data_IF_271417985797
#
_entry.id   IF_271417985797
#
_cell.length_a   1.000
_cell.length_b   1.000
_cell.length_c   1.000
_cell.angle_alpha   90.00
_cell.angle_beta   90.00
_cell.angle_gamma   90.00
#
_symmetry.space_group_name_H-M   'P 1'
#
loop_
_entity.id
_entity.type
_entity.pdbx_description
1 polymer ?
#
# COMPACT_ATOMS: atom_id res chain seq x y z
N UNK A 1 23.09 30.17 23.70
CA UNK A 1 21.67 29.32 23.69
C UNK A 1 21.16 29.38 21.94
N UNK A 2 21.94 28.35 20.90
CA UNK A 2 21.62 28.90 19.85
C UNK A 2 19.74 28.00 19.34
N UNK A 3 18.90 29.10 19.61
CA UNK A 3 17.79 28.18 19.37
C UNK A 3 17.69 27.71 17.84
N UNK A 4 17.40 26.92 17.91
CA UNK A 4 17.58 25.95 16.15
C UNK A 4 15.87 26.33 15.61
N UNK A 5 16.28 26.36 14.70
CA UNK A 5 14.84 26.44 13.70
C UNK A 5 13.31 25.83 14.35
N UNK A 6 11.89 26.09 14.29
CA UNK A 6 11.23 25.74 14.82
C UNK A 6 10.59 24.67 14.42
N UNK A 7 11.23 24.46 12.61
CA UNK A 7 10.79 22.83 11.96
C UNK A 7 11.78 21.78 12.05
N UNK A 8 13.48 22.19 13.10
CA UNK A 8 14.13 21.40 13.64
C UNK A 8 13.16 20.45 14.75
N UNK A 9 12.91 21.24 15.83
CA UNK A 9 12.27 20.91 16.98
C UNK A 9 11.01 20.31 16.64
N UNK A 10 10.20 20.49 15.27
CA UNK A 10 9.22 20.14 15.09
C UNK A 10 9.49 18.44 14.51
N UNK A 11 10.47 18.28 13.77
CA UNK A 11 11.07 16.63 13.62
C UNK A 11 11.48 15.94 14.93
N UNK A 12 12.34 16.58 15.35
CA UNK A 12 12.59 15.87 16.86
C UNK A 12 11.36 15.52 17.79
N UNK A 13 10.27 16.10 17.72
CA UNK A 13 9.28 15.80 18.82
C UNK A 13 8.53 14.93 18.06
N UNK A 14 8.50 14.96 16.59
CA UNK A 14 8.03 13.91 15.92
C UNK A 14 8.35 12.29 15.61
N UNK A 15 9.51 12.48 15.64
CA UNK A 15 10.78 11.54 15.91
C UNK A 15 10.82 10.74 17.04
N UNK A 16 10.96 11.77 18.29
CA UNK A 16 10.76 11.22 19.40
C UNK A 16 9.19 10.78 19.71
N UNK A 17 8.01 11.19 19.61
CA UNK A 17 6.33 10.82 19.56
C UNK A 17 6.57 9.33 18.90
N UNK A 18 7.31 8.89 17.46
CA UNK A 18 7.16 8.02 16.96
C UNK A 18 8.24 6.56 17.30
N UNK A 19 9.08 6.79 17.98
CA UNK A 19 9.88 6.06 18.89
C UNK A 19 9.60 6.27 20.10
N UNK A 20 8.19 6.65 21.05
CA UNK A 20 7.63 6.29 21.94
C UNK A 20 6.44 5.13 21.55
N UNK A 21 5.67 5.31 20.91
CA UNK A 21 4.59 4.53 20.04
C UNK A 21 5.34 2.81 19.55
N UNK A 22 6.62 2.87 18.83
CA UNK A 22 7.08 1.47 19.31
C UNK A 22 7.43 1.53 20.30
N UNK A 23 8.11 2.02 21.16
CA UNK A 23 8.12 1.39 22.63
C UNK A 23 7.05 0.84 23.06
N UNK A 24 6.26 1.67 23.12
CA UNK A 24 4.77 1.15 23.31
C UNK A 24 3.61 -0.55 23.07
N UNK A 25 3.71 -0.46 21.44
CA UNK A 25 3.68 -1.20 20.56
C UNK A 25 4.66 -2.45 21.30
N UNK A 26 6.13 -2.49 21.73
CA UNK A 26 6.95 -3.38 21.90
C UNK A 26 6.65 -4.42 23.16
N UNK A 27 5.85 -3.50 24.11
CA UNK A 27 5.34 -4.12 25.16
C UNK A 27 4.38 -4.84 25.54
N UNK A 28 3.55 -4.69 24.37
CA UNK A 28 2.19 -5.28 24.03
C UNK A 28 2.12 -6.97 23.69
N UNK A 29 3.13 -7.13 24.26
CA UNK A 29 3.16 -8.82 23.48
C UNK A 29 2.02 -9.26 23.73
N UNK A 30 1.60 -10.47 22.69
CA UNK A 30 0.56 -11.04 22.42
C UNK A 30 -1.03 -10.19 22.21
N UNK A 31 -0.89 -8.80 22.49
CA UNK A 31 -2.20 -8.19 21.85
C UNK A 31 -1.72 -7.51 20.57
N UNK A 32 -1.69 -8.13 19.84
CA UNK A 32 -1.41 -8.07 18.27
C UNK A 32 -2.08 -6.82 17.33
N UNK A 33 -3.46 -6.87 18.31
CA UNK A 33 -4.44 -6.00 17.13
C UNK A 33 -4.30 -4.25 17.78
N UNK A 34 -3.72 -4.33 19.55
CA UNK A 34 -3.34 -3.00 20.21
C UNK A 34 -1.69 -2.40 19.30
N UNK A 35 -0.64 -3.63 19.27
CA UNK A 35 0.63 -3.31 18.72
C UNK A 35 -0.20 -2.81 17.75
N UNK A 36 -0.28 -3.47 16.38
CA UNK A 36 -0.64 -2.47 15.04
C UNK A 36 -1.28 -1.14 15.22
N UNK A 37 -1.71 -0.48 16.25
CA UNK A 37 -2.38 0.35 16.42
C UNK A 37 -1.64 1.65 16.83
N UNK A 38 -0.30 1.45 17.70
CA UNK A 38 0.95 2.14 17.76
C UNK A 38 1.30 1.52 16.84
N UNK A 39 2.17 1.17 15.63
CA UNK A 39 3.10 0.70 15.05
C UNK A 39 2.39 1.38 13.64
N UNK A 40 1.39 1.69 13.74
CA UNK A 40 0.74 2.68 12.65
C UNK A 40 0.95 3.97 13.12
N UNK A 41 0.32 4.85 13.76
CA UNK A 41 1.08 6.10 15.09
C UNK A 41 2.32 6.11 14.55
N UNK A 42 3.29 5.51 15.04
CA UNK A 42 4.93 6.05 14.79
C UNK A 42 5.26 5.79 13.32
N UNK A 43 4.66 4.81 12.76
CA UNK A 43 4.75 4.95 11.53
C UNK A 43 4.39 6.36 10.30
N UNK A 44 3.03 6.85 10.97
CA UNK A 44 2.60 7.82 10.76
C UNK A 44 3.33 9.42 10.78
N UNK A 45 4.25 8.85 12.29
CA UNK A 45 4.86 10.36 13.39
C UNK A 45 6.09 10.10 12.37
N UNK A 46 6.56 8.91 11.79
CA UNK A 46 8.12 9.10 11.17
C UNK A 46 7.92 9.85 9.61
N UNK A 47 6.80 9.49 9.29
CA UNK A 47 6.24 10.09 7.45
C UNK A 47 6.38 11.61 7.67
N UNK A 48 5.32 12.18 8.97
CA UNK A 48 5.45 13.45 8.81
C UNK A 48 6.71 14.40 9.66
N UNK A 49 7.61 13.52 10.04
CA UNK A 49 8.83 13.84 10.22
C UNK A 49 9.62 14.12 9.05
N UNK A 50 9.51 13.36 8.19
CA UNK A 50 10.59 13.52 6.67
C UNK A 50 9.69 14.88 6.35
N UNK A 51 8.63 15.23 6.65
CA UNK A 51 7.93 16.45 5.82
C UNK A 51 8.89 17.95 6.23
N UNK A 52 9.89 17.99 7.39
CA UNK A 52 10.94 18.70 7.86
C UNK A 52 12.22 18.21 7.47
N UNK A 53 12.57 16.84 6.56
CA UNK A 53 13.56 16.34 6.32
C UNK A 53 14.61 17.64 5.94
N UNK A 54 14.20 18.42 5.00
CA UNK A 54 15.18 19.86 4.56
C UNK A 54 16.07 20.71 5.56
N UNK A 55 15.48 20.52 6.70
CA UNK A 55 15.90 21.63 7.89
C UNK A 55 16.41 21.08 8.76
N UNK A 56 17.25 19.35 8.83
CA UNK A 56 17.88 18.29 9.25
C UNK A 56 18.77 17.87 8.83
N UNK A 57 20.16 17.59 9.47
CA UNK A 57 21.12 16.73 8.88
C UNK A 57 21.07 15.70 8.33
N UNK A 58 21.60 15.19 7.30
CA UNK A 58 21.22 13.75 6.28
C UNK A 58 21.81 12.63 7.53
N UNK A 59 21.96 12.61 8.31
CA UNK A 59 22.42 11.24 9.11
C UNK A 59 21.12 11.04 9.74
N UNK A 60 20.26 12.46 10.50
CA UNK A 60 18.89 12.43 11.45
C UNK A 60 17.91 11.77 10.08
N UNK A 61 17.72 12.32 9.19
CA UNK A 61 17.02 11.73 7.84
C UNK A 61 16.89 10.45 7.47
N UNK A 62 18.05 10.18 7.48
CA UNK A 62 18.48 8.59 6.96
C UNK A 62 18.07 6.94 8.42
N UNK A 63 18.02 8.37 9.68
CA UNK A 63 17.58 7.75 11.12
C UNK A 63 16.19 7.08 11.42
N UNK A 64 15.96 8.44 10.21
CA UNK A 64 14.06 8.08 10.48
C UNK A 64 13.34 7.32 9.20
N UNK A 65 14.21 7.14 8.06
CA UNK A 65 14.30 6.52 7.24
C UNK A 65 14.26 4.74 7.60
N UNK A 66 15.52 4.66 8.33
CA UNK A 66 15.63 3.40 8.79
C UNK A 66 14.24 3.01 10.12
N UNK A 67 14.07 4.12 10.70
CA UNK A 67 12.63 3.83 12.19
C UNK A 67 11.25 3.37 10.94
N UNK A 68 11.34 4.11 9.99
CA UNK A 68 10.24 3.78 9.15
C UNK A 68 10.24 2.29 8.56
N UNK A 69 11.38 2.12 7.84
CA UNK A 69 11.64 1.06 7.60
C UNK A 69 11.32 -0.43 8.52
N UNK A 70 11.71 -0.29 9.82
CA UNK A 70 11.46 -1.10 10.81
C UNK A 70 10.33 -1.43 10.99
N UNK A 71 9.48 0.27 11.40
CA UNK A 71 8.23 0.09 11.50
C UNK A 71 7.17 -1.15 10.66
N UNK A 72 7.77 -0.59 9.78
CA UNK A 72 6.79 -1.05 8.49
C UNK A 72 7.18 -2.83 8.32
N UNK A 73 8.64 -3.60 8.94
CA UNK A 73 8.53 -4.71 9.11
C UNK A 73 8.04 -5.33 10.21
N UNK A 74 7.67 -4.87 11.72
CA UNK A 74 7.38 -4.85 12.65
C UNK A 74 5.78 -4.75 12.44
N UNK A 75 5.23 -4.09 11.67
CA UNK A 75 3.70 -4.59 11.03
C UNK A 75 3.59 -5.88 9.99
N UNK A 76 4.33 -5.85 9.18
CA UNK A 76 4.56 -7.06 8.49
C UNK A 76 4.00 -7.90 9.45
N UNK A 77 4.99 -8.62 10.60
CA UNK A 77 5.70 -9.21 11.22
C UNK A 77 3.77 -9.55 12.30
N UNK A 78 2.98 -8.18 12.44
CA UNK A 78 1.83 -8.34 13.69
C UNK A 78 0.94 -8.90 13.10
N UNK A 79 0.79 -8.42 11.13
CA UNK A 79 -0.12 -8.72 9.96
C UNK A 79 -0.26 -10.57 9.96
N UNK A 80 0.83 -10.98 10.18
CA UNK A 80 0.70 -12.54 9.84
C UNK A 80 0.59 -13.45 11.23
N UNK A 81 1.21 -12.66 12.44
CA UNK A 81 0.36 -13.29 13.66
C UNK A 81 -1.11 -13.12 13.68
N UNK A 82 -1.55 -11.73 13.44
CA UNK A 82 -3.23 -11.68 13.28
C UNK A 82 -4.17 -12.61 12.00
N UNK A 83 -3.39 -13.05 11.29
CA UNK A 83 -4.18 -13.92 10.49
C UNK A 83 -3.73 -15.03 10.59
N UNK A 84 -2.79 -15.74 10.83
CA UNK A 84 -2.71 -17.21 12.05
C UNK A 84 -4.02 -17.27 13.14
N UNK A 85 -4.05 -16.05 13.55
CA UNK A 85 -5.04 -16.12 14.81
C UNK A 85 -6.73 -16.17 14.54
N UNK A 86 -7.05 -15.37 13.54
CA UNK A 86 -7.95 -15.56 12.68
C UNK A 86 -8.20 -16.82 11.70
N UNK A 87 -7.69 -17.70 11.36
CA UNK A 87 -7.32 -18.87 10.55
C UNK A 87 -7.48 -20.08 11.77
N UNK A 88 -6.90 -19.39 12.64
CA UNK A 88 -6.99 -20.40 14.46
C UNK A 88 -8.69 -20.63 14.58
N UNK A 89 -9.22 -19.58 14.28
CA UNK A 89 -10.90 -19.35 15.24
C UNK A 89 -11.75 -19.99 14.09
N UNK A 90 -11.27 -19.95 12.81
CA UNK A 90 -12.04 -20.48 11.89
C UNK A 90 -11.92 -22.15 11.54
N UNK A 91 -11.13 -22.71 12.30
CA UNK A 91 -10.86 -24.11 12.47
C UNK A 91 -11.06 -24.76 13.64
N UNK A 92 -10.85 -24.16 14.55
CA UNK A 92 -11.70 -24.32 15.77
C UNK A 92 -13.44 -24.20 16.07
N UNK A 93 -13.93 -23.81 15.16
CA UNK A 93 -15.61 -24.37 15.08
C UNK A 93 -15.80 -25.39 15.14
N UNK A 94 -16.34 -26.34 16.00
CA UNK A 94 -16.88 -27.20 15.81
C UNK A 94 -17.67 -27.30 14.41
N UNK A 95 -17.28 -28.09 13.66
CA UNK A 95 -18.30 -28.17 12.32
C UNK A 95 -19.73 -29.19 12.66
N UNK A 96 -20.42 -28.37 13.32
CA UNK A 96 -21.48 -29.04 13.25
C UNK A 96 -22.13 -28.83 11.58
N UNK A 97 -21.61 -29.93 11.30
CA UNK A 97 -22.65 -30.24 10.22
C UNK A 97 -24.06 -29.51 10.34
N UNK A 98 -24.52 -28.43 9.02
CA UNK A 98 -25.73 -28.07 9.26
C UNK A 98 -26.05 -29.56 8.03
N UNK A 99 -26.80 -30.87 8.02
CA UNK A 99 -27.26 -31.68 7.23
C UNK A 99 -27.85 -31.16 6.60
N UNK A 100 -26.94 -30.91 5.63
CA UNK A 100 -27.86 -29.95 4.04
C UNK A 100 -28.59 -30.97 3.37
N UNK A 101 -30.13 -31.23 3.92
CA UNK A 101 -31.12 -31.56 3.15
C UNK A 101 -30.93 -30.70 1.42
N UNK A 102 -30.48 -31.35 0.57
CA UNK A 102 -30.77 -30.97 -0.56
C UNK A 102 -32.09 -30.79 -1.11
N UNK A 103 -32.27 -29.68 -0.57
CA UNK A 103 -33.71 -29.30 -1.26
C UNK A 103 -33.43 -28.82 -2.74
N UNK A 104 -33.63 -29.65 -3.78
CA UNK A 104 -33.68 -29.59 -5.59
C UNK A 104 -35.08 -28.45 -5.50
N UNK A 105 -34.20 -27.48 -5.74
CA UNK A 105 -34.38 -26.04 -6.11
C UNK A 105 -35.33 -26.37 -7.76
N UNK A 106 -36.49 -26.80 -8.19
CA UNK A 106 -36.59 -26.71 -9.47
C UNK A 106 -36.14 -25.82 -9.76
N UNK A 107 -35.36 -25.74 -11.11
CA UNK A 107 -34.85 -24.70 -11.95
C UNK A 107 -35.46 -24.60 -12.96
N UNK A 108 -36.37 -23.47 -13.49
CA UNK A 108 -36.40 -23.85 -14.99
C UNK A 108 -35.87 -24.28 -15.97
N UNK A 109 -36.08 -25.14 -16.54
CA UNK A 109 -35.23 -25.56 -17.92
C UNK A 109 -34.49 -24.58 -18.76
N UNK A 110 -33.17 -23.80 -18.87
CA UNK A 110 -33.19 -23.21 -20.06
C UNK A 110 -32.85 -24.65 -21.25
N UNK A 111 -33.52 -23.70 -22.43
CA UNK A 111 -33.72 -24.68 -23.69
C UNK A 111 -32.27 -24.72 -24.39
N UNK A 112 -32.35 -26.63 -24.35
CA UNK A 112 -30.51 -27.47 -25.20
C UNK A 112 -30.51 -26.05 -26.76
N UNK A 113 -29.06 -25.81 -27.11
CA UNK A 113 -28.71 -25.62 -28.25
C UNK A 113 -29.19 -25.81 -29.49
N UNK A 114 -29.10 -25.17 -30.01
CA UNK A 114 -28.93 -24.69 -31.38
C UNK A 114 -27.00 -24.45 -31.79
N UNK A 115 -26.70 -25.45 -31.89
CA UNK A 115 -25.53 -26.17 -32.40
C UNK A 115 -26.60 -26.78 -34.02
N UNK A 116 -26.30 -26.39 -34.91
CA UNK A 116 -26.85 -26.65 -36.16
C UNK A 116 -25.35 -27.11 -36.83
N UNK A 117 -25.46 -28.29 -36.85
CA UNK A 117 -24.13 -28.48 -38.22
C UNK A 117 -24.85 -28.03 -39.49
N UNK A 118 -23.50 -28.09 -40.19
CA UNK A 118 -23.53 -27.32 -41.94
C UNK A 118 -24.03 -26.20 -42.31
N UNK A 119 -22.76 -25.41 -42.45
CA UNK A 119 -22.51 -24.00 -42.49
C UNK A 119 -23.07 -23.59 -43.55
N UNK A 120 -23.86 -21.99 -43.34
CA UNK A 120 -23.44 -21.30 -44.48
C UNK A 120 -24.09 -19.86 -43.40
N UNK A 121 -23.48 -19.15 -43.59
CA UNK A 121 -23.45 -17.84 -43.38
C UNK A 121 -24.43 -16.71 -44.11
N UNK A 122 -25.63 -16.26 -43.10
CA UNK A 122 -26.92 -15.71 -43.50
C UNK A 122 -26.56 -14.68 -42.38
N UNK A 123 -25.98 -13.31 -42.64
CA UNK A 123 -26.05 -12.46 -42.07
C UNK A 123 -27.42 -11.52 -42.27
N UNK A 124 -28.56 -11.28 -41.57
CA UNK A 124 -29.76 -10.61 -41.30
C UNK A 124 -30.03 -10.18 -40.36
N UNK A 125 -29.56 -9.10 -39.82
CA UNK A 125 -30.37 -7.44 -39.20
C UNK A 125 -31.58 -7.67 -38.04
N UNK A 126 -31.61 -7.80 -37.08
CA UNK A 126 -32.57 -7.02 -36.59
C UNK A 126 -31.85 -6.60 -34.81
N UNK A 127 -32.14 -5.33 -34.59
CA UNK A 127 -31.31 -4.90 -33.10
C UNK A 127 -32.87 -4.66 -32.57
N UNK A 128 -33.23 -4.07 -31.17
CA UNK A 128 -32.08 -3.32 -29.99
C UNK A 128 -32.56 -3.95 -28.92
N UNK A 129 -31.67 -3.24 -27.99
CA UNK A 129 -32.09 -3.41 -26.45
C UNK A 129 -30.90 -3.92 -26.29
N UNK A 130 -30.08 -3.41 -24.98
CA UNK A 130 -28.97 -3.92 -23.62
C UNK A 130 -29.85 -3.60 -22.79
N UNK A 131 -30.05 -4.72 -21.53
CA UNK A 131 -28.43 -4.52 -20.98
C UNK A 131 -27.98 -5.62 -20.62
N UNK A 132 -25.91 -5.04 -19.84
CA UNK A 132 -25.27 -5.55 -18.95
C UNK A 132 -24.86 -7.37 -19.57
N UNK A 133 -23.55 -6.77 -19.71
CA UNK A 133 -21.94 -7.34 -19.33
C UNK A 133 -20.96 -6.49 -19.22
N UNK A 134 -20.49 -5.89 -17.96
CA UNK A 134 -19.44 -5.47 -17.75
C UNK A 134 -18.18 -6.72 -18.22
N UNK A 135 -16.74 -6.04 -17.82
CA UNK A 135 -15.77 -5.09 -17.01
C UNK A 135 -15.05 -4.48 -18.47
N UNK A 136 -13.99 -3.48 -18.23
CA UNK A 136 -12.59 -3.30 -18.27
C UNK A 136 -12.01 -2.04 -18.38
N UNK A 137 -12.09 -1.26 -17.15
CA UNK A 137 -10.55 -0.58 -17.64
C UNK A 137 -10.15 -0.02 -19.01
N UNK A 138 -10.48 1.36 -18.87
CA UNK A 138 -9.31 2.20 -19.46
C UNK A 138 -9.68 3.50 -18.88
N UNK A 139 -8.78 4.40 -18.58
CA UNK A 139 -7.87 5.47 -18.36
C UNK A 139 -8.77 6.79 -19.13
N UNK A 140 -9.48 7.97 -17.97
CA UNK A 140 -9.73 9.16 -18.60
C UNK A 140 -8.18 9.64 -19.19
N UNK A 141 -8.30 9.62 -20.44
CA UNK A 141 -6.70 11.22 -21.16
C UNK A 141 -7.40 12.56 -20.93
N UNK A 142 -6.48 13.46 -20.74
CA UNK A 142 -6.59 14.31 -20.23
C UNK A 142 -7.22 15.42 -21.57
N UNK A 143 -8.01 16.36 -21.03
CA UNK A 143 -8.78 17.31 -22.45
C UNK A 143 -7.56 18.84 -22.48
N UNK A 144 -7.18 18.76 -23.56
CA UNK A 144 -6.20 19.89 -24.40
C UNK A 144 -6.49 21.15 -23.91
N UNK A 145 -5.75 22.23 -23.35
CA UNK A 145 -5.70 23.67 -23.79
C UNK A 145 -4.74 24.31 -23.59
N UNK A 146 -4.44 25.65 -23.77
CA UNK A 146 -3.19 25.49 -24.22
C UNK A 146 -2.03 26.41 -23.35
N UNK A 147 -0.79 26.17 -23.39
CA UNK A 147 0.42 26.81 -23.43
C UNK A 147 0.22 28.35 -22.77
N UNK A 148 0.47 28.40 -21.45
CA UNK A 148 1.97 28.98 -21.26
C UNK A 148 3.09 28.31 -20.12
N UNK A 149 4.30 28.31 -20.83
CA UNK A 149 5.28 28.14 -20.64
C UNK A 149 5.78 28.55 -19.35
N UNK A 150 5.60 27.59 -18.21
CA UNK A 150 6.50 27.93 -17.69
C UNK A 150 7.58 26.46 -17.34
N UNK A 151 8.40 26.71 -16.98
CA UNK A 151 9.41 25.23 -16.52
C UNK A 151 9.16 24.85 -15.42
N UNK A 152 8.46 23.86 -15.44
CA UNK A 152 8.11 22.81 -14.75
C UNK A 152 9.60 22.21 -14.37
N UNK A 153 10.20 22.45 -13.41
CA UNK A 153 11.04 21.86 -12.95
C UNK A 153 10.57 20.67 -12.19
N UNK A 154 10.26 18.91 -12.74
CA UNK A 154 9.96 18.22 -11.98
C UNK A 154 10.68 17.89 -10.96
N UNK A 155 9.44 17.37 -9.89
CA UNK A 155 9.57 16.91 -8.65
C UNK A 155 11.04 16.07 -8.55
N UNK A 156 11.85 15.87 -8.03
CA UNK A 156 12.96 14.63 -7.94
C UNK A 156 12.37 13.45 -7.60
N UNK A 157 12.17 12.73 -8.44
CA UNK A 157 11.75 11.06 -7.95
C UNK A 157 12.65 10.43 -7.41
N UNK A 158 12.56 9.62 -6.30
CA UNK A 158 13.16 9.09 -5.61
C UNK A 158 14.66 8.21 -6.44
N UNK A 159 14.05 7.77 -7.82
CA UNK A 159 15.34 7.47 -8.92
C UNK A 159 16.59 8.57 -9.00
N UNK A 160 16.06 9.38 -9.26
CA UNK A 160 16.78 11.00 -9.42
C UNK A 160 17.55 11.26 -8.03
N UNK A 161 17.13 10.73 -6.76
CA UNK A 161 17.61 11.03 -5.61
C UNK A 161 18.88 10.17 -5.66
N UNK A 162 18.39 8.84 -5.51
CA UNK A 162 19.39 7.66 -5.45
C UNK A 162 20.50 8.00 -6.64
N UNK A 163 20.44 8.34 -7.99
CA UNK A 163 21.45 8.84 -8.65
C UNK A 163 22.01 10.02 -8.03
N UNK A 164 21.86 10.82 -7.19
CA UNK A 164 22.70 12.02 -7.09
C UNK A 164 23.22 11.28 -5.72
N UNK A 165 22.57 10.53 -4.75
CA UNK A 165 23.56 10.38 -3.54
C UNK A 165 24.81 9.29 -4.30
N UNK A 166 24.63 8.46 -5.57
CA UNK A 166 25.71 7.28 -6.07
C UNK A 166 26.54 8.09 -6.37
N UNK A 167 26.48 8.99 -7.31
CA UNK A 167 27.23 10.04 -7.45
C UNK A 167 28.11 10.65 -6.55
N UNK A 168 27.64 11.05 -5.72
CA UNK A 168 28.09 11.96 -4.20
C UNK A 168 29.02 10.77 -3.67
N UNK A 169 28.57 9.64 -3.92
CA UNK A 169 29.62 8.39 -2.82
C UNK A 169 30.47 7.67 -3.63
N UNK A 170 31.61 8.53 -4.51
CA UNK A 170 32.48 8.06 -5.24
C UNK A 170 33.61 9.27 -5.56
N UNK A 171 35.42 9.46 -5.40
CA UNK A 171 35.72 7.85 -5.14
C UNK A 171 36.74 7.92 -3.48
N UNK A 172 36.23 7.47 -2.44
CA UNK A 172 37.25 6.99 -1.21
C UNK A 172 37.67 6.35 -1.34
N UNK A 173 37.41 4.86 -2.13
CA UNK A 173 37.48 3.62 -1.95
C UNK A 173 39.00 3.47 -2.51
N UNK A 174 39.86 4.76 -2.86
CA UNK A 174 41.33 3.94 -3.87
C UNK A 174 42.72 4.32 -3.74
N UNK A 175 42.72 5.07 -2.16
CA UNK A 175 43.87 4.55 -1.43
C UNK A 175 43.50 4.17 -0.24
N UNK A 176 43.89 2.82 0.10
CA UNK A 176 44.53 2.29 0.93
C UNK A 176 44.82 1.11 1.19
N UNK A 177 45.32 0.35 -0.09
CA UNK A 177 46.15 -1.12 -0.76
C UNK A 177 47.46 -0.60 -1.41
#
# INVERSE_FOLDING_TARGET
>A
MSKDPPEVNKFLDLMRHGQTMRSTAAALLGQESHRAIYLNQALDAFQQALVFSAYVPALQTQMCLEHIRETQVDLLIVSKLLNRQQLHVRTSMPNEQPSRRAVKVLVPALPKSLFGDDGKLALAKISPRFPKAAPLLLLPTPQERPAKKAKLETPPTLLAIAETLLALAGPTLRRNL
#
